data_IF_848171116628
#
_entry.id   IF_848171116628
#
_cell.length_a   1.000
_cell.length_b   1.000
_cell.length_c   1.000
_cell.angle_alpha   90.00
_cell.angle_beta   90.00
_cell.angle_gamma   90.00
#
_symmetry.space_group_name_H-M   'P 1'
#
loop_
_entity.id
_entity.type
_entity.pdbx_description
1 polymer ?
#
# COMPACT_ATOMS: atom_id res chain seq x y z
N UNK A 1 -3.15 -21.83 10.04
CA UNK A 1 -2.41 -20.81 9.44
C UNK A 1 -1.88 -19.48 9.62
N UNK A 2 -0.63 -19.11 9.85
CA UNK A 2 -0.23 -17.61 10.23
C UNK A 2 -0.93 -16.65 9.56
N UNK A 3 -2.02 -15.74 9.57
CA UNK A 3 -1.93 -14.99 8.46
C UNK A 3 -1.34 -13.62 8.83
N UNK A 4 -0.41 -13.56 7.81
CA UNK A 4 0.61 -12.33 7.85
C UNK A 4 -0.04 -11.17 7.71
N UNK A 5 0.42 -10.04 8.64
CA UNK A 5 -0.70 -9.32 8.68
C UNK A 5 0.27 -7.70 8.10
N UNK A 6 1.56 -8.36 7.52
CA UNK A 6 2.53 -6.76 6.82
C UNK A 6 2.54 -7.75 6.00
N UNK A 7 2.92 -6.73 4.80
CA UNK A 7 4.00 -7.17 3.31
C UNK A 7 4.67 -5.99 3.28
N UNK A 8 5.96 -6.18 2.91
CA UNK A 8 7.72 -5.62 2.83
C UNK A 8 7.47 -5.34 1.04
N UNK A 9 7.67 -4.44 0.86
CA UNK A 9 7.62 -3.72 -0.29
C UNK A 9 8.95 -3.08 -0.69
N UNK A 10 10.17 -3.22 -1.55
CA UNK A 10 11.19 -2.93 -1.68
C UNK A 10 10.90 -1.85 -2.81
N UNK A 11 11.57 -0.67 -2.70
CA UNK A 11 11.05 0.51 -3.55
C UNK A 11 12.29 0.67 -4.65
N UNK A 12 11.84 0.36 -5.77
CA UNK A 12 12.90 1.05 -7.04
C UNK A 12 13.54 2.18 -7.23
N UNK A 13 13.11 3.34 -6.34
CA UNK A 13 13.42 4.42 -6.87
C UNK A 13 13.75 4.65 -5.19
N UNK A 14 14.18 4.90 -4.04
CA UNK A 14 14.44 5.32 -2.73
C UNK A 14 13.77 6.48 -2.76
N UNK A 15 12.59 6.86 -1.58
CA UNK A 15 12.31 7.85 -0.83
C UNK A 15 13.40 8.67 -0.05
N UNK A 16 14.01 10.03 -0.59
CA UNK A 16 15.16 10.51 -0.05
C UNK A 16 13.93 11.87 1.36
N UNK A 17 14.09 11.45 2.34
CA UNK A 17 14.16 12.06 3.59
C UNK A 17 15.23 13.43 4.50
N UNK A 18 15.55 14.28 4.04
CA UNK A 18 16.84 15.08 4.72
C UNK A 18 17.75 13.54 3.42
N UNK A 19 18.88 13.59 4.79
CA UNK A 19 19.74 12.35 5.13
C UNK A 19 19.60 11.04 4.69
N UNK A 20 18.40 10.61 4.78
CA UNK A 20 17.98 9.50 5.12
C UNK A 20 16.96 9.07 4.30
N UNK A 21 17.51 7.30 3.36
CA UNK A 21 16.74 7.48 2.05
C UNK A 21 15.72 5.98 2.92
N UNK A 22 14.90 5.76 2.69
CA UNK A 22 13.99 4.86 2.74
C UNK A 22 13.79 3.54 1.52
N UNK A 23 14.79 2.82 1.63
CA UNK A 23 14.45 1.84 0.44
C UNK A 23 13.04 0.43 0.57
N UNK A 24 12.93 0.42 1.46
CA UNK A 24 11.79 -0.58 2.10
C UNK A 24 10.40 0.28 2.96
N UNK A 25 9.43 -0.04 2.60
CA UNK A 25 7.56 -0.06 3.08
C UNK A 25 7.62 -1.34 3.63
N UNK A 26 6.98 -1.10 4.79
CA UNK A 26 5.92 -2.28 5.74
C UNK A 26 4.37 -1.95 5.14
N UNK A 27 3.41 -2.29 4.34
CA UNK A 27 2.42 -1.93 4.18
C UNK A 27 1.98 -3.01 4.92
N UNK A 28 0.60 -2.66 6.50
CA UNK A 28 0.02 -3.26 7.47
C UNK A 28 -1.58 -3.53 6.87
N UNK A 29 -1.88 -4.68 7.33
CA UNK A 29 -3.23 -5.23 7.30
C UNK A 29 -4.43 -4.00 7.58
N UNK A 30 -5.09 -3.37 6.38
CA UNK A 30 -5.84 -2.22 7.22
C UNK A 30 -6.82 -2.25 8.13
N UNK A 31 -7.33 -1.69 8.90
CA UNK A 31 -8.45 -1.98 10.17
C UNK A 31 -9.08 -1.19 9.29
N UNK A 32 -10.13 -0.96 9.94
CA UNK A 32 -12.17 -0.18 9.49
C UNK A 32 -11.53 1.08 10.25
N UNK A 33 -10.92 1.27 10.70
CA UNK A 33 -10.47 2.76 11.23
C UNK A 33 -9.89 3.54 10.16
N UNK A 34 -9.17 2.64 9.32
CA UNK A 34 -7.58 3.35 8.43
C UNK A 34 -9.04 3.71 7.05
N UNK A 35 -10.31 3.02 6.95
CA UNK A 35 -10.75 3.79 5.77
C UNK A 35 -11.90 5.03 6.33
N UNK A 36 -11.73 5.40 7.45
CA UNK A 36 -12.47 6.15 7.94
C UNK A 36 -12.70 8.08 6.86
N UNK A 37 -13.24 7.93 6.54
CA UNK A 37 -13.68 9.23 5.39
C UNK A 37 -13.24 8.88 3.52
N UNK A 38 -13.06 7.34 3.52
CA UNK A 38 -12.81 6.89 2.22
C UNK A 38 -14.09 6.47 1.86
N UNK A 39 -14.16 6.28 0.23
CA UNK A 39 -15.74 5.35 -0.24
C UNK A 39 -14.76 4.24 -0.17
N UNK A 40 -15.33 2.99 -0.09
CA UNK A 40 -14.89 1.82 0.19
C UNK A 40 -14.74 1.29 -1.13
N UNK A 41 -15.63 1.99 -1.89
CA UNK A 41 -15.66 1.75 -3.91
C UNK A 41 -14.59 2.51 -4.23
N UNK A 42 -14.06 3.49 -4.00
CA UNK A 42 -13.10 3.96 -4.64
C UNK A 42 -11.58 3.69 -3.63
N UNK A 43 -11.50 2.58 -3.13
CA UNK A 43 -10.63 2.30 -2.55
C UNK A 43 -10.38 0.45 -3.80
N UNK A 44 -11.72 -0.48 -3.71
CA UNK A 44 -11.49 -1.30 -4.37
C UNK A 44 -11.38 -0.87 -5.87
N UNK A 45 -11.80 -0.16 -5.98
CA UNK A 45 -11.18 0.58 -7.70
C UNK A 45 -9.91 1.18 -8.15
N UNK A 46 -8.96 0.99 -6.64
CA UNK A 46 -7.89 1.57 -6.75
C UNK A 46 -7.63 3.19 -7.45
N UNK A 47 -8.85 4.08 -6.86
CA UNK A 47 -8.60 5.27 -7.30
C UNK A 47 -7.71 5.97 -6.47
N UNK A 48 -6.75 6.91 -7.30
CA UNK A 48 -5.32 7.15 -6.50
C UNK A 48 -5.70 7.73 -5.02
N UNK A 49 -6.08 9.05 -5.23
CA UNK A 49 -6.21 10.02 -3.59
C UNK A 49 -6.74 8.75 -2.67
N UNK A 50 -7.46 8.40 -3.23
CA UNK A 50 -7.90 7.15 -2.09
C UNK A 50 -6.55 6.30 -1.56
N UNK A 51 -6.08 5.90 -1.85
CA UNK A 51 -5.01 5.43 -1.92
C UNK A 51 -3.40 5.75 -1.52
N UNK A 52 -3.72 7.03 -1.60
CA UNK A 52 -2.58 8.10 -1.09
C UNK A 52 -2.92 8.23 0.20
N UNK A 53 -4.73 8.53 0.64
CA UNK A 53 -4.88 8.59 1.58
C UNK A 53 -5.08 7.05 2.84
N UNK A 54 -4.88 6.49 2.06
CA UNK A 54 -4.91 4.90 3.09
C UNK A 54 -3.50 4.65 3.22
N UNK A 55 -2.71 4.83 1.90
CA UNK A 55 -1.35 4.03 2.25
C UNK A 55 -0.60 4.73 3.38
N UNK A 56 -0.66 6.14 3.46
CA UNK A 56 -0.33 6.77 4.61
C UNK A 56 -0.91 6.69 5.86
N UNK A 57 -1.78 5.75 5.96
CA UNK A 57 -2.62 5.15 7.33
C UNK A 57 -1.86 4.24 7.91
N UNK A 58 -1.14 3.44 6.59
CA UNK A 58 -1.01 1.55 6.92
C UNK A 58 0.39 1.49 6.50
N UNK A 59 1.36 2.52 6.37
CA UNK A 59 2.51 1.99 6.11
C UNK A 59 3.23 2.40 7.27
N UNK A 60 4.43 1.70 6.89
CA UNK A 60 5.74 1.87 8.07
C UNK A 60 7.06 1.83 7.22
N UNK A 61 7.60 2.97 6.80
CA UNK A 61 7.32 4.59 7.63
C UNK A 61 6.36 5.08 6.94
N UNK A 62 5.27 5.75 7.96
CA UNK A 62 4.50 6.63 7.10
C UNK A 62 4.69 7.42 6.10
N UNK A 63 4.05 7.05 4.76
CA UNK A 63 4.25 7.65 3.60
C UNK A 63 3.39 9.44 3.89
N UNK A 64 3.94 10.48 3.41
CA UNK A 64 3.53 11.63 3.31
C UNK A 64 3.41 12.06 2.01
N UNK A 65 2.38 13.25 1.93
CA UNK A 65 1.84 13.81 0.77
C UNK A 65 3.26 13.67 -0.44
N UNK A 66 4.12 14.76 -0.33
CA UNK A 66 5.57 14.75 -0.84
C UNK A 66 6.05 13.59 -1.21
N UNK A 67 6.07 12.18 -0.73
CA UNK A 67 6.48 10.99 -0.83
C UNK A 67 6.05 10.63 -2.67
N UNK A 68 4.98 10.88 -2.83
CA UNK A 68 4.12 10.36 -3.82
C UNK A 68 4.18 11.02 -4.95
N UNK A 69 4.76 12.36 -4.81
CA UNK A 69 5.11 13.03 -5.90
C UNK A 69 6.46 12.74 -6.96
N UNK A 70 6.72 12.11 -6.23
CA UNK A 70 8.39 11.32 -6.59
C UNK A 70 8.62 10.33 -6.78
N UNK A 71 7.51 9.37 -6.47
CA UNK A 71 7.54 8.17 -6.03
C UNK A 71 7.67 7.10 -7.69
N UNK A 72 7.52 6.23 -7.89
CA UNK A 72 8.02 5.71 -8.94
C UNK A 72 6.25 4.85 -9.42
N UNK A 73 5.79 4.80 -10.68
CA UNK A 73 4.33 4.46 -10.76
C UNK A 73 4.66 3.27 -10.38
N UNK A 74 5.44 1.77 -10.70
CA UNK A 74 5.28 0.72 -9.84
C UNK A 74 5.82 0.41 -8.74
N UNK A 75 6.35 1.35 -8.10
CA UNK A 75 6.28 1.00 -6.61
C UNK A 75 5.28 1.93 -6.00
N UNK A 76 4.45 2.83 -6.54
CA UNK A 76 2.88 3.02 -6.15
C UNK A 76 2.28 1.88 -6.03
N UNK A 77 1.69 1.24 -7.11
CA UNK A 77 1.05 0.21 -7.60
C UNK A 77 1.31 -1.04 -6.80
N UNK A 78 2.39 -1.51 -6.44
CA UNK A 78 2.69 -2.49 -5.75
C UNK A 78 2.31 -2.35 -4.06
N UNK A 79 2.40 -0.83 -3.58
CA UNK A 79 2.25 -0.52 -2.28
C UNK A 79 0.00 -0.43 -2.16
N UNK A 80 -0.22 -0.33 -3.13
CA UNK A 80 -1.47 -0.16 -3.52
C UNK A 80 -2.32 -1.26 -3.07
N UNK A 81 -1.43 -2.20 -4.55
CA UNK A 81 -1.65 -4.05 -4.72
C UNK A 81 -1.85 -4.42 -3.09
N UNK A 82 -0.71 -4.67 -2.16
CA UNK A 82 -0.24 -5.09 -1.32
C UNK A 82 -1.78 -4.32 0.00
N UNK A 83 -2.23 -3.36 0.11
CA UNK A 83 -2.80 -2.77 0.62
C UNK A 83 -4.20 -3.22 0.31
N UNK A 84 -4.90 -3.28 -0.50
CA UNK A 84 -5.99 -3.89 -1.19
C UNK A 84 -6.23 -5.47 -1.49
N UNK A 85 -4.76 -6.19 -1.29
CA UNK A 85 -5.19 -7.72 -1.31
C UNK A 85 -5.34 -7.62 0.22
N UNK A 86 -5.41 -6.93 1.14
CA UNK A 86 -5.87 -7.17 2.60
C UNK A 86 -7.06 -7.10 2.63
N UNK A 87 -8.06 -6.08 1.96
CA UNK A 87 -9.34 -6.41 1.64
C UNK A 87 -10.47 -7.49 1.80
N UNK A 88 -9.85 -8.99 0.76
CA UNK A 88 -10.71 -9.61 1.08
C UNK A 88 -10.40 -10.75 1.92
N UNK A 89 -11.52 -11.67 2.33
CA UNK A 89 -11.43 -12.66 3.08
C UNK A 89 -10.07 -14.25 2.55
N UNK A 90 -10.09 -14.12 1.87
CA UNK A 90 -8.81 -15.38 1.37
C UNK A 90 -7.64 -13.65 1.47
N UNK A 91 -6.24 -13.69 2.11
CA UNK A 91 -5.42 -13.68 2.15
C UNK A 91 -4.32 -14.16 0.87
N UNK A 92 -4.73 -15.62 0.38
CA UNK A 92 -3.97 -16.14 -0.81
C UNK A 92 -4.87 -15.39 -1.85
N UNK A 93 -4.68 -14.46 -2.33
CA UNK A 93 -4.26 -14.40 -3.92
C UNK A 93 -3.80 -15.48 -4.29
N UNK A 94 -4.52 -16.57 -4.55
CA UNK A 94 -4.20 -17.26 -5.71
C UNK A 94 -3.96 -16.64 -7.36
N UNK A 95 -2.86 -16.47 -7.87
CA UNK A 95 -2.57 -16.32 -8.98
C UNK A 95 -3.17 -17.51 -10.09
N UNK A 96 -4.33 -17.47 -10.18
CA UNK A 96 -5.19 -18.41 -11.08
C UNK A 96 -4.80 -17.46 -12.48
N UNK A 97 -4.68 -18.79 -13.52
CA UNK A 97 -4.50 -17.98 -14.63
C UNK A 97 -3.79 -17.26 -15.75
N UNK A 98 -2.89 -17.34 -16.47
CA UNK A 98 -2.87 -17.70 -17.62
C UNK A 98 -2.36 -19.08 -18.44
N UNK A 99 -3.11 -19.60 -19.56
CA UNK A 99 -3.32 -20.37 -19.74
C UNK A 99 -1.26 -20.55 -21.04
#
# INVERSE_FOLDING_TARGET
MKTENTKIITLTNPITRGENQITEITVNKPTVPALKGLKMFDVLQMDVDALQVLLARVTTPVLHKSDFVTMEVADFTELAAAAVGFLGKSSEVETEATE
#
